data_IF_189226784743
#
_entry.id   IF_189226784743
#
_cell.length_a   1.000
_cell.length_b   1.000
_cell.length_c   1.000
_cell.angle_alpha   90.00
_cell.angle_beta   90.00
_cell.angle_gamma   90.00
#
_symmetry.space_group_name_H-M   'P 1'
#
loop_
_entity.id
_entity.type
_entity.pdbx_description
1 polymer ?
#
# COMPACT_ATOMS: atom_id res chain seq x y z
N UNK A 1 2.34 -9.90 23.42
CA UNK A 1 2.98 -9.98 21.72
C UNK A 1 1.81 -10.24 21.70
N UNK A 2 1.52 -9.37 20.20
CA UNK A 2 0.31 -10.21 19.16
C UNK A 2 0.34 -11.12 18.30
N UNK A 3 1.73 -11.69 18.27
CA UNK A 3 2.24 -12.77 17.21
C UNK A 3 2.45 -14.00 18.37
N UNK A 4 1.31 -14.70 18.17
CA UNK A 4 1.31 -15.78 18.85
C UNK A 4 2.16 -17.33 18.75
N UNK A 5 1.92 -16.98 17.19
CA UNK A 5 3.19 -18.12 16.29
C UNK A 5 3.49 -17.43 14.51
N UNK A 6 4.62 -18.20 14.40
CA UNK A 6 4.54 -18.21 12.92
C UNK A 6 4.87 -19.84 12.00
N UNK A 7 4.33 -20.08 10.74
CA UNK A 7 4.48 -20.89 10.12
C UNK A 7 5.12 -20.75 9.13
N UNK A 8 5.55 -21.66 8.25
CA UNK A 8 5.87 -21.63 6.87
C UNK A 8 5.27 -22.38 5.95
N UNK A 9 5.29 -22.68 4.79
CA UNK A 9 4.51 -23.03 3.79
C UNK A 9 5.28 -24.62 3.26
N UNK A 10 6.55 -24.73 3.43
CA UNK A 10 7.33 -25.69 3.26
C UNK A 10 7.81 -26.64 4.20
N UNK A 11 6.99 -26.03 5.41
CA UNK A 11 7.59 -26.64 6.72
C UNK A 11 6.29 -27.54 7.07
N UNK A 12 4.79 -26.98 6.80
CA UNK A 12 3.68 -27.22 7.21
C UNK A 12 2.57 -26.78 6.59
N UNK A 13 2.41 -27.15 5.29
CA UNK A 13 0.83 -26.80 4.89
C UNK A 13 -0.19 -27.02 5.45
N UNK A 14 -0.11 -28.50 6.24
CA UNK A 14 -1.65 -29.68 6.35
C UNK A 14 -2.01 -28.27 7.69
N UNK A 15 -0.95 -27.94 8.19
CA UNK A 15 -1.03 -27.17 9.75
C UNK A 15 -1.43 -26.09 9.79
N UNK A 16 -0.82 -25.13 7.87
CA UNK A 16 -1.85 -24.27 7.74
C UNK A 16 -3.21 -24.32 7.49
N UNK A 17 -3.66 -25.23 6.89
CA UNK A 17 -4.82 -25.60 6.59
C UNK A 17 -5.92 -26.12 7.89
N UNK A 18 -5.43 -26.31 8.86
CA UNK A 18 -5.95 -26.92 10.05
C UNK A 18 -5.93 -25.60 10.54
N UNK A 19 -5.29 -24.53 10.51
CA UNK A 19 -5.77 -22.93 11.10
C UNK A 19 -6.69 -22.24 9.99
N UNK A 20 -6.87 -22.73 8.63
CA UNK A 20 -7.82 -22.35 7.68
C UNK A 20 -9.13 -23.02 8.51
N UNK A 21 -9.35 -24.00 8.98
CA UNK A 21 -10.61 -24.69 9.25
C UNK A 21 -11.03 -23.81 10.29
N UNK A 22 -10.02 -23.47 11.49
CA UNK A 22 -10.22 -23.47 12.73
C UNK A 22 -11.78 -22.20 12.85
N UNK A 23 -12.69 -22.47 14.01
CA UNK A 23 -13.69 -21.63 14.30
C UNK A 23 -13.11 -20.21 14.65
N UNK A 24 -12.30 -19.96 15.20
CA UNK A 24 -11.69 -19.07 15.12
C UNK A 24 -10.90 -18.20 14.97
N UNK A 25 -10.39 -18.43 13.86
CA UNK A 25 -10.11 -17.58 12.39
C UNK A 25 -11.05 -16.68 11.89
N UNK A 26 -10.84 -15.28 12.11
CA UNK A 26 -12.11 -14.43 11.43
C UNK A 26 -11.92 -13.65 10.24
N UNK A 27 -10.20 -13.30 10.47
CA UNK A 27 -9.46 -12.37 9.45
C UNK A 27 -8.99 -12.99 8.85
N UNK A 28 -7.81 -12.55 7.36
CA UNK A 28 -6.84 -13.46 6.67
C UNK A 28 -6.18 -11.56 6.65
N UNK A 29 -5.09 -11.34 7.02
CA UNK A 29 -4.62 -9.92 6.45
C UNK A 29 -3.54 -10.94 5.91
N UNK A 30 -3.12 -9.55 4.95
CA UNK A 30 -1.53 -9.87 3.81
C UNK A 30 -1.10 -9.12 3.58
N UNK A 31 0.56 -8.92 3.46
CA UNK A 31 1.39 -8.00 2.78
C UNK A 31 1.72 -8.68 2.07
N UNK A 32 2.18 -9.59 0.94
CA UNK A 32 2.63 -9.78 0.23
C UNK A 32 3.60 -8.98 -1.37
N UNK A 33 3.61 -7.79 -1.00
CA UNK A 33 4.44 -6.87 -2.39
C UNK A 33 3.18 -6.53 -3.22
N UNK A 34 3.24 -6.16 -4.17
CA UNK A 34 2.34 -5.52 -5.19
C UNK A 34 2.53 -6.73 -6.13
N UNK A 35 4.12 -7.98 -6.24
CA UNK A 35 4.42 -8.98 -6.92
C UNK A 35 3.83 -9.95 -6.57
N UNK A 36 2.74 -9.98 -5.15
CA UNK A 36 2.21 -11.03 -4.74
C UNK A 36 1.12 -11.73 -5.08
N UNK A 37 0.69 -10.59 -6.05
CA UNK A 37 -0.63 -10.92 -6.77
C UNK A 37 -0.35 -11.65 -8.32
N UNK A 38 0.74 -12.22 -8.43
CA UNK A 38 0.91 -13.11 -9.89
C UNK A 38 1.02 -14.19 -9.28
N UNK A 39 -0.27 -14.88 -10.25
CA UNK A 39 -0.16 -16.15 -10.52
C UNK A 39 0.91 -16.83 -11.05
N UNK A 40 1.42 -17.95 -10.33
CA UNK A 40 2.48 -18.77 -11.02
C UNK A 40 1.96 -19.81 -11.72
N UNK A 41 2.33 -20.14 -12.94
CA UNK A 41 2.02 -21.02 -14.39
C UNK A 41 1.80 -22.31 -13.20
N UNK A 42 2.54 -22.65 -12.21
CA UNK A 42 2.17 -23.83 -11.80
C UNK A 42 1.10 -24.06 -10.94
N UNK A 43 0.36 -23.47 -10.55
CA UNK A 43 -0.65 -23.12 -9.89
C UNK A 43 -1.66 -23.34 -10.86
N UNK A 44 -1.63 -23.59 -12.31
CA UNK A 44 -2.18 -23.86 -13.26
C UNK A 44 -2.24 -25.74 -13.59
N UNK A 45 -1.40 -25.89 -13.43
CA UNK A 45 -0.56 -26.90 -13.98
C UNK A 45 -0.79 -28.38 -13.07
N UNK A 46 -0.89 -27.60 -11.51
CA UNK A 46 -0.40 -29.09 -10.61
C UNK A 46 -0.89 -29.34 -9.22
N UNK A 47 -1.18 -30.49 -8.99
CA UNK A 47 -2.15 -31.19 -7.63
C UNK A 47 -1.53 -30.53 -5.93
N UNK A 48 -0.48 -29.93 -6.29
CA UNK A 48 0.75 -30.21 -4.52
C UNK A 48 0.20 -28.37 -4.46
N UNK A 49 0.97 -27.96 -3.27
CA UNK A 49 1.45 -27.00 -2.40
C UNK A 49 1.34 -25.45 -3.40
N UNK A 50 0.25 -24.88 -3.14
CA UNK A 50 0.34 -23.97 -4.60
C UNK A 50 1.62 -23.06 -3.99
N UNK A 51 2.02 -21.96 -5.48
CA UNK A 51 3.37 -21.12 -5.28
C UNK A 51 2.78 -19.81 -5.15
N UNK A 52 1.74 -19.39 -5.78
CA UNK A 52 1.46 -17.87 -5.78
C UNK A 52 0.13 -17.66 -4.52
N UNK A 53 0.71 -16.64 -3.65
CA UNK A 53 -0.36 -16.09 -2.77
C UNK A 53 -1.98 -16.79 -3.09
N UNK A 54 -2.27 -15.83 -4.41
CA UNK A 54 -3.30 -15.91 -4.47
C UNK A 54 -4.16 -17.14 -4.59
N UNK A 55 -3.08 -17.98 -5.50
CA UNK A 55 -3.51 -19.46 -4.95
C UNK A 55 -3.62 -20.16 -3.86
N UNK A 56 -2.93 -20.04 -3.09
CA UNK A 56 -2.77 -20.47 -1.58
C UNK A 56 -3.67 -19.76 -0.64
N UNK A 57 -4.31 -18.56 -0.59
CA UNK A 57 -5.62 -18.28 -0.30
C UNK A 57 -6.83 -19.00 -0.52
N UNK A 58 -6.81 -19.65 -2.45
CA UNK A 58 -7.86 -20.11 -2.86
C UNK A 58 -7.62 -21.24 -1.90
N UNK A 59 -6.62 -22.02 -1.97
CA UNK A 59 -7.25 -23.41 -1.30
C UNK A 59 -7.50 -23.44 0.36
N UNK A 60 -7.15 -22.39 0.92
CA UNK A 60 -7.51 -21.96 2.30
C UNK A 60 -8.73 -21.65 2.90
N UNK A 61 -9.35 -20.68 1.59
CA UNK A 61 -10.80 -20.63 1.06
C UNK A 61 -11.36 -22.21 1.01
N UNK A 62 -11.46 -22.66 0.03
CA UNK A 62 -11.48 -24.11 -0.02
C UNK A 62 -11.37 -25.14 0.95
N UNK A 63 -10.54 -25.02 1.62
CA UNK A 63 -10.78 -26.02 2.80
C UNK A 63 -11.66 -25.68 3.85
N UNK A 64 -11.63 -24.52 4.11
CA UNK A 64 -12.71 -23.75 5.26
C UNK A 64 -13.87 -24.28 4.25
N UNK A 65 -14.51 -23.85 3.57
CA UNK A 65 -15.76 -24.14 3.09
C UNK A 65 -16.18 -25.30 3.35
N UNK A 66 -15.66 -26.25 2.76
CA UNK A 66 -15.27 -28.05 2.85
C UNK A 66 -16.05 -28.21 4.35
N UNK A 67 -14.93 -27.86 5.21
CA UNK A 67 -15.24 -27.79 6.64
C UNK A 67 -16.48 -27.10 7.07
N UNK A 68 -17.33 -26.66 6.47
CA UNK A 68 -18.58 -26.20 6.98
C UNK A 68 -18.30 -24.97 7.59
N UNK A 69 -16.60 -23.98 7.86
CA UNK A 69 -16.55 -22.94 7.88
C UNK A 69 -17.71 -21.52 7.84
N UNK A 70 -17.38 -20.85 9.21
CA UNK A 70 -17.89 -19.30 8.98
C UNK A 70 -17.37 -18.59 7.92
N UNK A 71 -17.71 -17.93 6.96
CA UNK A 71 -17.55 -17.02 5.71
C UNK A 71 -16.10 -15.95 6.54
N UNK A 72 -15.11 -15.42 6.36
CA UNK A 72 -13.87 -14.70 6.62
C UNK A 72 -13.61 -12.99 6.21
N UNK A 73 -13.15 -12.75 7.01
CA UNK A 73 -12.98 -11.11 6.12
C UNK A 73 -11.67 -11.18 5.78
N UNK A 74 -11.69 -10.88 4.30
CA UNK A 74 -10.12 -10.34 3.55
C UNK A 74 -9.62 -9.30 3.46
N UNK A 75 -9.03 -8.46 4.13
CA UNK A 75 -7.80 -7.79 4.28
C UNK A 75 -6.31 -7.61 3.79
N UNK A 76 -6.35 -7.20 2.56
CA UNK A 76 -5.03 -7.29 2.30
C UNK A 76 -4.43 -5.66 2.39
N UNK A 77 -3.30 -5.49 2.45
CA UNK A 77 -2.71 -4.76 2.59
C UNK A 77 -1.40 -4.05 1.39
N UNK A 78 -1.59 -4.86 0.59
CA UNK A 78 -0.62 -4.69 -0.18
C UNK A 78 -0.84 -3.53 -1.22
N UNK A 79 0.11 -2.17 -1.47
CA UNK A 79 0.21 -1.27 -2.61
C UNK A 79 -0.61 -1.27 -3.71
N UNK A 80 -1.65 -2.19 -3.96
CA UNK A 80 -2.52 -1.97 -5.21
C UNK A 80 -4.09 -1.50 -5.37
N UNK A 81 -3.92 -0.79 -6.09
CA UNK A 81 -5.23 -0.28 -6.44
C UNK A 81 -6.42 -1.04 -6.64
N UNK A 82 -7.11 -0.78 -5.50
CA UNK A 82 -8.60 -2.06 -5.24
C UNK A 82 -8.38 -3.44 -4.87
N UNK A 83 -7.02 -3.57 -4.28
CA UNK A 83 -6.50 -4.37 -3.31
C UNK A 83 -7.56 -5.74 -3.89
N UNK A 84 -8.36 -5.30 -2.67
CA UNK A 84 -9.11 -6.58 -2.14
C UNK A 84 -10.07 -6.93 -3.45
N UNK A 85 -10.43 -5.59 -4.37
CA UNK A 85 -11.45 -6.14 -5.78
C UNK A 85 -10.84 -7.48 -6.49
N UNK A 86 -9.34 -6.74 -6.64
CA UNK A 86 -8.11 -7.33 -7.62
C UNK A 86 -7.90 -8.65 -7.00
N UNK A 87 -7.90 -9.14 -5.85
CA UNK A 87 -7.67 -9.86 -5.58
C UNK A 87 -8.32 -11.41 -5.29
N UNK A 88 -9.71 -10.85 -4.94
CA UNK A 88 -10.69 -11.49 -5.16
C UNK A 88 -10.78 -11.80 -6.56
N UNK A 89 -10.89 -11.05 -7.71
CA UNK A 89 -11.03 -11.51 -9.05
C UNK A 89 -10.09 -12.17 -9.38
N UNK A 90 -8.93 -12.03 -9.36
CA UNK A 90 -8.03 -13.05 -9.44
C UNK A 90 -8.01 -14.64 -9.21
N UNK A 91 -8.33 -14.69 -7.79
CA UNK A 91 -8.88 -15.56 -7.14
C UNK A 91 -10.26 -16.46 -7.80
N UNK A 92 -11.25 -15.89 -8.29
CA UNK A 92 -12.29 -16.26 -8.68
C UNK A 92 -11.79 -16.58 -10.45
N UNK A 93 -10.97 -16.56 -11.07
CA UNK A 93 -10.75 -16.69 -12.23
C UNK A 93 -9.81 -18.17 -12.01
N UNK A 94 -8.78 -17.92 -10.98
CA UNK A 94 -8.23 -19.34 -10.80
C UNK A 94 -9.10 -20.28 -10.55
N UNK A 95 -10.45 -20.38 -9.50
CA UNK A 95 -11.44 -21.07 -8.94
C UNK A 95 -11.89 -21.45 -10.64
N UNK A 96 -12.27 -20.69 -11.10
CA UNK A 96 -13.25 -20.91 -12.08
C UNK A 96 -12.46 -21.91 -13.27
N UNK A 97 -10.75 -21.70 -13.35
CA UNK A 97 -10.28 -22.23 -14.05
C UNK A 97 -10.01 -23.86 -13.43
N UNK A 98 -9.84 -24.01 -12.38
CA UNK A 98 -9.53 -25.54 -11.66
C UNK A 98 -11.24 -26.16 -11.25
N UNK A 99 -12.25 -25.49 -12.33
CA UNK A 99 -13.29 -25.93 -12.29
C UNK A 99 -13.85 -26.56 -10.84
N UNK A 100 -13.59 -25.34 -9.72
CA UNK A 100 -14.49 -25.69 -8.55
C UNK A 100 -15.88 -25.37 -8.79
N UNK A 101 -16.52 -25.99 -7.78
CA UNK A 101 -18.23 -25.72 -8.30
C UNK A 101 -18.78 -24.39 -7.47
N UNK A 102 -19.67 -24.06 -8.83
CA UNK A 102 -20.61 -22.87 -8.12
C UNK A 102 -21.09 -22.53 -6.87
N UNK A 103 -20.85 -23.54 -5.59
CA UNK A 103 -21.30 -23.05 -4.49
C UNK A 103 -20.41 -22.64 -4.01
N UNK A 104 -19.00 -22.65 -4.06
CA UNK A 104 -17.68 -22.28 -3.57
C UNK A 104 -17.73 -21.18 -3.60
N UNK A 105 -17.44 -20.70 -5.29
CA UNK A 105 -17.07 -19.54 -5.78
C UNK A 105 -18.43 -18.45 -5.36
N UNK A 106 -19.38 -18.63 -5.32
CA UNK A 106 -20.84 -18.03 -4.90
C UNK A 106 -20.47 -17.39 -3.31
N UNK A 107 -20.09 -18.56 -2.59
CA UNK A 107 -19.39 -18.39 -0.81
C UNK A 107 -18.58 -16.85 -0.63
N UNK A 108 -16.88 -17.97 -1.48
CA UNK A 108 -16.47 -17.00 -1.44
C UNK A 108 -16.05 -15.40 -2.56
N UNK A 109 -17.59 -15.16 -3.21
CA UNK A 109 -17.60 -14.13 -4.03
C UNK A 109 -18.70 -13.42 -2.93
N UNK A 110 -19.64 -13.83 -2.07
CA UNK A 110 -20.71 -13.44 -1.87
C UNK A 110 -20.59 -13.06 -0.08
N UNK A 111 -20.25 -14.40 0.54
CA UNK A 111 -20.35 -14.32 1.76
C UNK A 111 -19.14 -13.86 2.30
N UNK A 112 -17.70 -14.51 1.74
CA UNK A 112 -16.61 -13.42 2.43
C UNK A 112 -16.61 -12.18 2.37
N UNK A 113 -15.84 -11.34 2.99
CA UNK A 113 -16.26 -9.84 3.01
C UNK A 113 -14.39 -9.90 2.65
N UNK A 114 -14.28 -8.74 1.32
CA UNK A 114 -13.38 -8.15 1.10
C UNK A 114 -13.11 -6.79 1.30
N UNK A 115 -12.18 -6.36 2.11
CA UNK A 115 -11.81 -5.09 1.97
C UNK A 115 -11.03 -4.42 1.57
N UNK A 116 -10.85 -3.33 0.78
CA UNK A 116 -9.80 -2.48 0.62
C UNK A 116 -9.11 -1.81 1.41
N UNK A 117 -7.94 -1.56 0.81
CA UNK A 117 -7.21 -0.91 1.93
C UNK A 117 -6.37 0.10 1.58
N UNK A 118 -6.00 0.87 2.60
CA UNK A 118 -4.68 1.81 2.37
C UNK A 118 -3.82 1.76 3.66
N UNK A 119 -2.46 1.78 3.36
CA UNK A 119 -1.86 1.22 4.61
C UNK A 119 -1.13 2.78 4.08
N UNK A 120 -0.16 3.34 5.02
CA UNK A 120 0.79 4.73 5.12
C UNK A 120 1.45 4.52 6.42
N UNK A 121 2.95 3.94 6.49
CA UNK A 121 3.73 3.94 7.70
C UNK A 121 5.27 3.29 6.94
N UNK A 122 6.37 4.83 7.05
CA UNK A 122 7.78 4.05 6.80
C UNK A 122 8.14 3.35 7.70
N UNK A 123 8.52 2.16 7.29
CA UNK A 123 9.11 1.29 7.73
C UNK A 123 10.40 0.55 7.10
N UNK A 124 11.56 0.80 7.66
CA UNK A 124 12.57 0.16 7.94
C UNK A 124 13.60 -0.48 8.59
N UNK A 125 14.72 -1.23 7.93
CA UNK A 125 15.61 -1.51 8.23
C UNK A 125 16.19 -0.57 10.27
N UNK A 126 16.76 -1.68 10.94
CA UNK A 126 17.03 -0.32 11.72
C UNK A 126 18.53 0.02 11.52
N UNK A 127 19.45 0.81 12.30
CA UNK A 127 20.64 1.42 11.83
C UNK A 127 21.35 0.55 12.02
N UNK A 128 22.72 0.02 11.69
CA UNK A 128 23.93 -0.98 11.37
C UNK A 128 24.66 -0.77 12.75
N UNK A 129 24.44 0.30 13.28
CA UNK A 129 24.89 0.42 15.04
C UNK A 129 23.75 0.46 16.05
N UNK A 130 22.62 0.10 15.51
CA UNK A 130 21.46 0.33 16.40
C UNK A 130 22.06 -0.49 17.92
N UNK A 131 21.75 -0.55 19.04
CA UNK A 131 22.35 -0.79 20.27
C UNK A 131 21.28 -2.75 20.59
N UNK A 132 20.05 -2.67 19.54
CA UNK A 132 19.52 -3.63 20.20
C UNK A 132 19.38 -4.43 18.83
N UNK A 133 20.20 -4.09 17.51
CA UNK A 133 20.13 -5.27 16.45
C UNK A 133 20.71 -6.37 16.57
N UNK A 134 21.85 -6.91 17.57
CA UNK A 134 22.97 -7.94 17.68
C UNK A 134 21.50 -8.90 18.52
N UNK A 135 20.36 -8.16 19.77
CA UNK A 135 19.76 -8.80 20.32
C UNK A 135 18.62 -9.07 19.95
N UNK A 136 17.70 -8.32 18.87
CA UNK A 136 16.50 -9.20 18.47
C UNK A 136 16.92 -8.95 16.86
N UNK A 137 17.27 -10.30 15.96
CA UNK A 137 17.29 -10.47 15.12
C UNK A 137 15.74 -10.06 14.16
N UNK A 138 14.61 -9.77 14.51
CA UNK A 138 13.16 -9.31 13.68
C UNK A 138 13.31 -7.79 14.38
N UNK A 139 13.95 -7.20 14.80
CA UNK A 139 13.88 -5.37 14.89
C UNK A 139 13.54 -4.98 13.84
N UNK A 140 12.56 -4.22 13.90
CA UNK A 140 12.24 -3.08 12.93
C UNK A 140 12.04 -1.78 13.27
N UNK A 141 12.65 -1.00 12.33
CA UNK A 141 11.93 0.60 12.87
C UNK A 141 10.90 1.50 12.28
N UNK A 142 10.41 2.49 12.75
CA UNK A 142 9.37 2.65 11.94
C UNK A 142 9.09 3.83 12.38
N UNK A 143 8.57 5.16 11.61
CA UNK A 143 7.60 6.43 11.59
C UNK A 143 6.60 6.37 13.09
N UNK A 144 6.81 7.22 13.93
CA UNK A 144 5.50 7.50 14.47
C UNK A 144 4.27 7.77 13.70
N UNK A 145 4.27 8.19 12.58
CA UNK A 145 2.65 8.28 12.03
C UNK A 145 2.27 6.95 11.64
N UNK A 146 1.23 6.96 11.24
CA UNK A 146 0.50 5.42 11.15
C UNK A 146 -0.42 5.91 10.47
N UNK A 147 -0.60 5.50 9.13
CA UNK A 147 -2.48 5.51 8.77
C UNK A 147 -2.70 4.08 8.07
N UNK A 148 -4.20 3.69 8.40
CA UNK A 148 -4.77 2.26 8.19
C UNK A 148 -6.27 2.76 7.97
N UNK A 149 -6.38 3.37 6.47
CA UNK A 149 -7.90 3.28 5.97
C UNK A 149 -7.78 1.50 5.48
N UNK A 150 -9.46 1.48 5.66
CA UNK A 150 -9.98 0.13 5.59
C UNK A 150 -11.57 0.62 5.29
N UNK A 151 -12.08 0.10 4.53
CA UNK A 151 -13.35 -0.04 3.51
C UNK A 151 -14.33 -0.92 4.78
N UNK A 152 -15.23 0.28 4.91
CA UNK A 152 -16.43 -0.12 6.08
C UNK A 152 -17.01 -1.20 5.03
N UNK A 153 -17.90 -2.24 5.99
CA UNK A 153 -19.00 -2.94 5.56
C UNK A 153 -19.99 -3.07 6.37
N UNK A 154 -21.02 -3.00 5.82
CA UNK A 154 -22.75 -3.10 6.51
C UNK A 154 -22.40 -4.87 7.18
N UNK A 155 -21.76 -5.37 7.01
CA UNK A 155 -21.84 -7.05 7.83
C UNK A 155 -20.85 -6.70 8.97
N UNK A 156 -20.00 -5.60 9.17
CA UNK A 156 -19.17 -5.64 10.09
C UNK A 156 -17.44 -6.05 9.86
N UNK A 157 -16.87 -5.74 10.02
CA UNK A 157 -15.26 -5.58 9.65
C UNK A 157 -14.70 -6.81 10.80
N UNK A 158 -15.06 -6.97 11.32
CA UNK A 158 -14.58 -8.04 12.54
C UNK A 158 -12.89 -7.11 13.81
N UNK A 159 -12.73 -6.09 12.94
CA UNK A 159 -11.40 -5.66 13.37
C UNK A 159 -11.60 -4.91 14.79
N UNK A 160 -10.57 -4.54 15.37
CA UNK A 160 -10.60 -3.53 16.31
C UNK A 160 -10.53 -2.20 16.55
N UNK A 161 -10.48 -1.60 17.09
CA UNK A 161 -10.65 -0.21 16.85
C UNK A 161 -9.68 0.15 17.31
N UNK A 162 -8.48 1.19 16.88
CA UNK A 162 -7.36 2.12 16.93
C UNK A 162 -7.25 3.83 16.38
N UNK A 163 -6.72 4.34 17.22
CA UNK A 163 -6.96 5.94 16.20
C UNK A 163 -6.01 5.89 14.97
N UNK A 164 -5.66 5.19 14.63
CA UNK A 164 -5.01 5.28 13.76
C UNK A 164 -5.61 4.30 12.67
N UNK A 165 -6.80 3.51 12.46
CA UNK A 165 -7.91 2.89 11.53
C UNK A 165 -8.30 4.12 11.73
N UNK A 166 -8.54 4.16 10.30
CA UNK A 166 -10.11 4.95 9.79
C UNK A 166 -10.78 4.34 9.14
N UNK A 167 -12.13 3.97 9.03
CA UNK A 167 -13.30 3.23 8.20
C UNK A 167 -13.66 3.97 7.19
N UNK A 168 -13.49 3.82 5.97
CA UNK A 168 -14.26 4.76 5.29
C UNK A 168 -14.99 3.41 3.94
N UNK A 169 -16.03 4.51 3.16
CA UNK A 169 -16.94 3.96 2.28
C UNK A 169 -15.90 3.74 1.32
N UNK A 170 -15.02 4.39 0.94
CA UNK A 170 -14.44 4.62 -0.04
C UNK A 170 -12.77 4.60 0.31
N UNK A 171 -11.60 3.87 0.02
CA UNK A 171 -10.29 4.04 -0.02
C UNK A 171 -9.54 5.32 -0.64
N UNK A 172 -10.25 5.04 -2.08
CA UNK A 172 -9.44 5.74 -3.16
C UNK A 172 -9.06 7.56 -2.90
N UNK A 173 -9.80 8.31 -2.40
CA UNK A 173 -9.71 9.22 -2.06
C UNK A 173 -8.10 9.71 -1.00
N UNK A 174 -8.21 8.54 -0.44
CA UNK A 174 -6.96 8.48 0.38
C UNK A 174 -5.42 7.96 -0.07
N UNK A 175 -5.61 7.47 -1.31
CA UNK A 175 -5.04 6.61 -2.02
C UNK A 175 -4.22 7.70 -3.08
N UNK A 176 -5.42 8.76 -3.53
CA UNK A 176 -4.94 9.98 -4.52
C UNK A 176 -4.04 10.81 -3.48
N UNK A 177 -4.71 11.09 -2.34
CA UNK A 177 -3.89 12.11 -2.09
C UNK A 177 -2.47 12.03 -1.46
N UNK A 178 -2.03 10.46 -1.24
CA UNK A 178 -0.82 10.05 -0.91
C UNK A 178 0.08 9.49 -2.04
N UNK A 179 -0.44 9.43 -3.29
CA UNK A 179 0.25 9.39 -4.52
C UNK A 179 0.49 10.79 -4.99
N UNK A 180 -0.31 11.70 -5.20
CA UNK A 180 -0.12 13.29 -5.40
C UNK A 180 0.64 14.17 -4.93
N UNK A 181 0.47 13.84 -3.23
CA UNK A 181 1.38 15.00 -2.56
C UNK A 181 2.29 14.51 -2.01
N UNK A 182 2.20 13.06 -1.32
CA UNK A 182 3.76 12.28 -0.70
C UNK A 182 4.59 12.03 -1.41
N UNK A 183 3.62 10.93 -2.14
CA UNK A 183 4.90 10.54 -3.14
C UNK A 183 5.52 11.66 -4.61
N UNK A 184 4.59 12.11 -4.65
CA UNK A 184 4.65 13.49 -5.33
C UNK A 184 5.87 14.61 -5.17
N UNK A 185 5.66 14.76 -3.89
CA UNK A 185 6.23 15.28 -2.94
C UNK A 185 8.29 14.90 -3.24
N UNK A 186 8.20 13.39 -2.87
CA UNK A 186 9.62 12.93 -2.94
C UNK A 186 10.02 12.94 -4.36
N UNK A 187 9.31 12.44 -5.50
CA UNK A 187 9.62 12.64 -6.95
C UNK A 187 10.02 14.16 -7.01
N UNK A 188 9.33 14.74 -6.89
CA UNK A 188 10.03 16.47 -6.94
C UNK A 188 11.22 16.81 -6.29
N UNK A 189 11.48 16.14 -5.11
CA UNK A 189 12.38 16.45 -3.86
C UNK A 189 13.81 15.80 -4.77
N UNK A 190 13.80 14.72 -5.54
CA UNK A 190 14.39 14.07 -6.29
C UNK A 190 15.16 15.14 -7.83
N UNK A 191 14.46 15.59 -8.25
CA UNK A 191 14.63 16.69 -9.16
C UNK A 191 15.43 17.89 -8.83
N UNK A 192 14.57 18.49 -7.41
CA UNK A 192 15.21 19.60 -7.14
C UNK A 192 16.47 19.89 -6.28
N UNK A 193 16.37 18.61 -4.97
CA UNK A 193 16.93 18.60 -4.22
C UNK A 193 18.54 17.64 -4.39
N UNK A 194 18.73 16.95 -5.33
CA UNK A 194 19.61 15.93 -5.53
C UNK A 194 20.65 17.12 -6.64
N UNK A 195 20.04 17.77 -7.14
CA UNK A 195 21.53 18.49 -8.14
C UNK A 195 22.28 19.67 -7.14
N UNK A 196 21.41 19.64 -6.11
CA UNK A 196 22.27 20.58 -4.92
C UNK A 196 23.18 20.22 -3.99
N UNK A 197 23.14 18.95 -4.77
CA UNK A 197 23.90 18.32 -3.68
C UNK A 197 23.65 17.19 -2.25
N UNK A 198 21.97 17.78 -2.08
CA UNK A 198 21.90 17.04 -1.16
C UNK A 198 21.53 15.82 -0.97
N UNK A 199 21.40 14.79 0.12
CA UNK A 199 21.65 13.35 0.36
C UNK A 199 20.36 12.70 0.43
N UNK A 200 19.39 13.04 1.79
CA UNK A 200 18.63 12.87 2.30
C UNK A 200 17.28 13.71 2.47
N UNK A 201 15.62 13.47 2.40
CA UNK A 201 14.87 14.46 2.25
C UNK A 201 14.98 14.74 3.73
N UNK A 202 15.37 14.62 4.32
CA UNK A 202 15.66 15.58 5.54
C UNK A 202 16.57 17.03 5.11
N UNK A 203 17.56 16.40 4.69
CA UNK A 203 18.50 17.67 4.38
C UNK A 203 18.03 18.79 2.97
N UNK A 204 16.94 18.00 1.70
CA UNK A 204 16.19 19.00 1.26
C UNK A 204 15.28 19.64 2.24
N UNK A 205 14.44 19.00 3.13
CA UNK A 205 13.37 20.18 4.02
C UNK A 205 13.88 20.46 4.81
N UNK A 206 15.35 20.70 5.16
CA UNK A 206 16.36 21.67 5.66
C UNK A 206 16.84 22.67 5.35
N UNK A 207 16.56 22.94 4.17
CA UNK A 207 17.07 23.75 3.13
C UNK A 207 15.68 24.88 2.93
N UNK A 208 15.79 26.23 3.15
CA UNK A 208 15.01 27.04 2.88
C UNK A 208 14.47 27.52 1.66
N UNK A 209 15.23 27.44 0.63
CA UNK A 209 15.07 27.59 -0.56
C UNK A 209 14.63 26.38 -1.16
N UNK A 210 14.81 25.08 -0.97
CA UNK A 210 13.99 23.72 -1.60
C UNK A 210 12.52 23.53 -0.73
N UNK A 211 12.49 24.06 0.83
CA UNK A 211 11.34 23.73 1.51
C UNK A 211 10.48 25.21 0.73
N UNK A 212 10.98 26.21 0.83
CA UNK A 212 9.46 27.32 0.24
C UNK A 212 8.60 26.81 -1.05
N UNK A 213 10.18 26.54 -2.12
CA UNK A 213 9.93 25.20 -3.51
C UNK A 213 9.10 24.68 -3.59
N UNK A 214 9.18 23.71 -2.48
CA UNK A 214 8.28 21.96 -2.57
C UNK A 214 6.66 22.73 -1.59
N UNK A 215 6.55 23.85 -1.12
CA UNK A 215 5.43 24.34 -0.45
C UNK A 215 4.86 25.22 -2.01
N UNK A 216 5.22 25.74 -2.28
CA UNK A 216 4.62 26.26 -2.99
C UNK A 216 4.25 25.46 -4.49
N UNK A 217 5.27 24.34 -4.80
CA UNK A 217 4.64 23.46 -5.93
C UNK A 217 3.14 22.51 -5.29
N UNK A 218 3.51 22.44 -3.73
CA UNK A 218 2.30 21.79 -3.26
C UNK A 218 0.73 22.43 -3.19
N UNK A 219 0.68 23.41 -2.52
CA UNK A 219 -0.44 24.42 -2.27
C UNK A 219 -0.96 24.85 -3.90
N UNK A 220 0.25 25.33 -4.92
CA UNK A 220 0.04 26.23 -5.87
C UNK A 220 -0.40 25.14 -7.04
N UNK A 221 -0.15 24.22 -7.37
CA UNK A 221 0.21 22.90 -8.39
C UNK A 221 -0.46 21.94 -8.22
N UNK A 222 -0.47 21.53 -7.00
CA UNK A 222 -0.39 19.84 -6.61
C UNK A 222 -2.00 19.59 -5.85
N UNK A 223 -1.86 20.70 -4.65
CA UNK A 223 -3.63 20.47 -3.89
C UNK A 223 -4.59 21.15 -4.84
N UNK A 224 -4.28 21.85 -5.73
CA UNK A 224 -5.69 22.42 -6.46
C UNK A 224 -6.54 21.52 -7.48
N UNK A 225 -5.52 20.53 -7.83
CA UNK A 225 -5.76 19.87 -9.16
C UNK A 225 -6.43 18.67 -8.22
N UNK A 226 -6.32 18.09 -6.74
CA UNK A 226 -7.37 16.93 -6.33
C UNK A 226 -8.12 17.55 -5.35
N UNK A 227 -8.14 18.67 -4.79
CA UNK A 227 -8.70 18.92 -3.48
C UNK A 227 -10.24 18.49 -3.31
N UNK A 228 -10.92 18.56 -4.38
CA UNK A 228 -12.43 18.08 -4.69
C UNK A 228 -12.47 16.54 -4.43
N UNK A 229 -11.71 15.78 -5.01
CA UNK A 229 -11.81 14.71 -4.57
C UNK A 229 -10.96 13.96 -4.15
N UNK A 230 -10.27 14.17 -2.64
CA UNK A 230 -9.75 14.04 -1.90
C UNK A 230 -10.10 14.23 -0.13
N UNK A 231 -9.68 13.46 1.16
CA UNK A 231 -10.11 13.86 2.14
C UNK A 231 -8.99 15.07 2.41
N UNK A 232 -9.30 16.17 3.44
CA UNK A 232 -7.89 17.11 3.83
C UNK A 232 -6.47 16.88 3.21
N UNK A 233 -6.77 17.55 2.14
CA UNK A 233 -5.09 17.77 0.85
C UNK A 233 -4.65 18.60 1.64
N UNK A 234 -4.12 19.63 2.51
CA UNK A 234 -3.95 20.63 3.17
C UNK A 234 -2.77 19.91 4.13
N UNK A 235 -3.96 19.58 5.48
CA UNK A 235 -3.56 19.12 6.42
C UNK A 235 -2.87 17.73 6.18
N UNK A 236 -3.18 17.11 5.02
CA UNK A 236 -2.13 15.92 5.00
C UNK A 236 -0.25 16.43 4.30
N UNK A 237 -0.49 17.26 3.29
CA UNK A 237 1.00 17.72 3.11
C UNK A 237 1.37 18.56 4.02
N UNK A 238 0.93 19.33 4.96
CA UNK A 238 1.59 19.98 6.23
C UNK A 238 2.21 18.54 6.99
N UNK A 239 1.77 17.41 6.96
CA UNK A 239 1.72 16.47 8.07
C UNK A 239 3.16 15.52 7.48
N UNK A 240 2.83 15.45 5.71
CA UNK A 240 4.24 15.08 5.06
C UNK A 240 5.27 15.68 5.44
N UNK A 241 5.40 16.94 5.43
CA UNK A 241 6.37 18.22 5.40
C UNK A 241 7.27 17.42 7.09
N UNK A 242 6.47 17.78 7.87
CA UNK A 242 6.87 17.33 9.23
C UNK A 242 7.58 15.61 9.43
N UNK A 243 7.10 14.69 8.59
CA UNK A 243 7.09 13.52 8.45
C UNK A 243 8.97 13.52 8.12
N UNK A 244 8.91 14.57 6.69
CA UNK A 244 10.04 14.74 5.87
C UNK A 244 11.56 15.38 6.63
N UNK A 245 10.90 16.12 8.06
CA UNK A 245 12.01 16.64 8.87
C UNK A 245 12.22 15.51 9.78
N UNK A 246 11.75 14.57 9.73
CA UNK A 246 12.07 13.02 11.11
C UNK A 246 13.79 13.36 11.23
N UNK A 247 14.27 13.77 12.22
CA UNK A 247 15.59 13.35 12.66
C UNK A 247 16.09 11.82 12.53
N UNK A 248 14.93 10.72 12.75
CA UNK A 248 15.54 9.51 13.02
C UNK A 248 15.60 8.80 11.50
N UNK A 249 14.95 9.17 10.69
CA UNK A 249 14.64 8.46 9.52
C UNK A 249 15.80 8.81 8.29
N UNK A 250 16.85 7.96 7.96
CA UNK A 250 17.55 8.78 6.92
C UNK A 250 16.72 7.80 5.58
N UNK A 251 15.90 8.80 4.91
CA UNK A 251 15.20 8.68 4.25
C UNK A 251 16.31 9.28 2.55
N UNK A 252 17.29 8.43 1.74
CA UNK A 252 18.20 8.93 1.22
C UNK A 252 17.44 8.57 -0.68
N UNK A 253 17.40 10.53 -0.67
CA UNK A 253 17.07 10.89 -2.45
C UNK A 253 17.53 9.72 -3.22
N UNK A 254 18.34 9.24 -3.46
CA UNK A 254 19.21 7.90 -4.11
C UNK A 254 18.20 6.77 -4.19
N UNK A 255 17.80 6.71 -3.03
CA UNK A 255 16.62 5.31 -3.03
C UNK A 255 15.41 5.81 -3.39
N UNK A 256 14.71 6.87 -3.54
CA UNK A 256 13.72 6.97 -4.36
C UNK A 256 13.95 7.43 -5.43
N UNK A 257 15.03 8.20 -5.97
CA UNK A 257 15.30 7.98 -7.86
C UNK A 257 15.62 6.66 -8.28
N UNK A 258 15.51 5.44 -7.59
CA UNK A 258 15.20 4.35 -8.05
C UNK A 258 13.99 4.05 -9.34
N UNK A 259 14.22 3.87 -10.70
CA UNK A 259 12.40 3.81 -11.16
C UNK A 259 12.23 5.40 -11.78
N UNK A 260 13.37 6.29 -11.60
CA UNK A 260 12.36 7.75 -11.01
C UNK A 260 11.14 8.04 -12.92
N UNK A 261 11.86 7.76 -13.68
CA UNK A 261 10.81 8.51 -14.94
C UNK A 261 9.63 8.00 -15.04
N UNK A 262 9.62 6.16 -14.25
CA UNK A 262 8.20 6.40 -14.18
C UNK A 262 7.44 6.51 -12.88
N UNK A 263 8.20 7.12 -12.00
CA UNK A 263 7.63 7.79 -10.49
C UNK A 263 7.28 9.47 -10.97
N UNK A 264 8.02 9.72 -12.19
CA UNK A 264 7.20 11.18 -12.46
C UNK A 264 6.26 11.02 -13.48
N UNK A 265 6.04 10.16 -14.12
CA UNK A 265 5.02 9.72 -14.96
C UNK A 265 3.66 9.49 -14.32
N UNK A 266 3.90 8.92 -13.20
CA UNK A 266 2.31 8.60 -12.61
C UNK A 266 2.23 9.45 -11.87
N UNK A 267 3.32 10.47 -11.24
CA UNK A 267 2.87 11.37 -9.50
C UNK A 267 2.95 12.63 -10.37
N UNK A 268 3.58 13.09 -11.45
CA UNK A 268 4.23 14.63 -11.79
C UNK A 268 3.25 14.76 -12.67
N UNK A 269 3.26 14.08 -13.89
CA UNK A 269 3.37 13.88 -14.97
C UNK A 269 1.25 14.24 -15.05
N UNK A 270 1.07 13.85 -14.64
CA UNK A 270 -0.62 13.52 -14.69
C UNK A 270 -1.38 14.54 -13.66
N UNK A 271 -0.34 14.72 -12.63
CA UNK A 271 -0.55 16.29 -12.07
C UNK A 271 -0.99 17.53 -13.22
N UNK A 272 -0.14 17.47 -13.63
CA UNK A 272 0.31 18.69 -15.13
C UNK A 272 -0.59 18.49 -15.69
N UNK A 273 -0.96 17.38 -16.46
CA UNK A 273 -2.25 17.23 -17.04
C UNK A 273 -3.38 17.80 -16.24
N UNK A 274 -3.61 17.42 -15.28
CA UNK A 274 -4.89 17.90 -14.55
C UNK A 274 -5.44 19.71 -14.61
N UNK A 275 -3.64 19.93 -14.16
CA UNK A 275 -3.39 21.60 -13.88
C UNK A 275 -4.06 22.26 -14.99
N UNK A 276 -3.60 21.75 -16.16
CA UNK A 276 -3.98 22.52 -17.44
C UNK A 276 -5.44 21.98 -17.40
N UNK A 277 -5.95 21.16 -17.85
CA UNK A 277 -7.65 21.31 -17.98
C UNK A 277 -7.79 21.64 -17.20
N UNK A 278 -7.81 21.70 -15.80
CA UNK A 278 -8.75 22.46 -14.50
C UNK A 278 -8.63 23.47 -14.75
N UNK A 279 -7.40 24.40 -15.04
CA UNK A 279 -7.37 25.54 -15.10
C UNK A 279 -6.64 27.02 -15.96
N UNK A 280 -6.42 26.20 -17.63
CA UNK A 280 -6.68 26.33 -18.68
C UNK A 280 -4.96 27.38 -19.25
N UNK A 281 -3.94 26.88 -17.75
CA UNK A 281 -2.86 27.29 -17.91
C UNK A 281 -1.81 26.56 -17.44
N UNK A 282 -0.27 26.51 -17.78
CA UNK A 282 0.80 25.99 -17.85
C UNK A 282 1.06 25.96 -16.07
N UNK A 283 1.32 24.97 -15.08
CA UNK A 283 1.58 25.43 -13.83
C UNK A 283 3.41 25.37 -14.23
N UNK A 284 3.80 26.35 -13.50
CA UNK A 284 5.25 27.29 -13.85
C UNK A 284 6.04 25.83 -13.46
N UNK A 285 5.90 25.23 -11.98
CA UNK A 285 6.80 24.42 -11.38
C UNK A 285 6.85 23.03 -11.97
N UNK A 286 5.59 22.16 -12.00
CA UNK A 286 5.33 21.00 -12.50
C UNK A 286 5.98 21.01 -14.23
N UNK A 287 5.88 22.53 -14.65
CA UNK A 287 6.28 22.29 -16.46
C UNK A 287 7.73 22.24 -16.45
N UNK A 288 8.85 22.49 -15.50
CA UNK A 288 9.98 22.61 -15.25
C UNK A 288 10.30 21.12 -14.77
N UNK A 289 9.30 20.55 -14.18
CA UNK A 289 9.66 19.10 -13.49
C UNK A 289 9.35 18.19 -14.45
N UNK A 290 8.11 18.54 -15.63
CA UNK A 290 8.18 17.31 -16.28
C UNK A 290 8.75 17.45 -17.95
N UNK A 291 9.41 18.61 -17.89
CA UNK A 291 9.72 18.92 -19.72
C UNK A 291 10.58 18.09 -20.18
N UNK A 292 10.93 17.02 -19.55
CA UNK A 292 11.79 15.93 -20.36
C UNK A 292 11.44 14.40 -19.87
N UNK A 293 9.86 14.82 -19.75
CA UNK A 293 9.23 13.19 -19.41
C UNK A 293 8.18 13.31 -20.40
N UNK A 294 7.98 14.21 -20.68
CA UNK A 294 6.49 14.86 -21.39
C UNK A 294 6.53 15.04 -23.18
#
# INVERSE_FOLDING_TARGET
>A
ASVSRAMTIQADWEGILDVATSPDLRIVLSNTTEIGYQVKAEDRLNPGIPHSFPARLLELLLARFRAGGTPLTIVPCELIDNNADTLKQIIRDLALFKSYGHRFIDWMSKDTIWLNTLVDRITSDPPVDHPLREKDPLMTVTEPFALWVIQSSSRGEGLFDHEKITRSDDVRPYGLRKVRILNGAHTALVCKAMPMGLETVRNAILNDEVKSWLLELLHNEIIPTIEDRVVDPVRFADACIERFSNPFLVHKLASIAWEHDTKVQLRLAQTYHEYISKFDRKPPILTGLVAQYI
#
